data_IF_827912861946
#
_entry.id   IF_827912861946
#
_cell.length_a   1.000
_cell.length_b   1.000
_cell.length_c   1.000
_cell.angle_alpha   90.00
_cell.angle_beta   90.00
_cell.angle_gamma   90.00
#
_symmetry.space_group_name_H-M   'P 1'
#
loop_
_entity.id
_entity.type
_entity.pdbx_description
1 polymer ?
#
# COMPACT_ATOMS: atom_id res chain seq x y z
N UNK A 1 -24.94 5.04 8.79
CA UNK A 1 -24.74 6.01 7.96
C UNK A 1 -22.88 6.11 8.06
N UNK A 2 -22.46 6.73 7.45
CA UNK A 2 -21.15 6.56 7.05
C UNK A 2 -20.51 7.90 7.00
N UNK A 3 -19.73 8.32 8.00
CA UNK A 3 -19.22 10.20 8.16
C UNK A 3 -18.44 10.24 6.75
N UNK A 4 -18.34 11.39 6.65
CA UNK A 4 -17.69 12.08 5.53
C UNK A 4 -16.98 13.15 5.87
N UNK A 5 -15.30 13.01 5.58
CA UNK A 5 -14.11 14.08 6.35
C UNK A 5 -13.59 14.89 4.48
N UNK A 6 -13.76 15.63 5.18
CA UNK A 6 -12.85 16.65 4.11
C UNK A 6 -10.88 16.07 3.76
N UNK A 7 -10.47 15.98 3.35
CA UNK A 7 -8.65 16.21 3.59
C UNK A 7 -8.30 16.91 3.90
N UNK A 8 -8.49 18.27 4.34
CA UNK A 8 -8.01 18.96 4.95
C UNK A 8 -8.20 18.81 6.96
N UNK A 9 -9.67 18.21 7.03
CA UNK A 9 -9.68 17.63 8.37
C UNK A 9 -9.00 16.67 8.71
N UNK A 10 -8.86 15.61 7.71
CA UNK A 10 -8.34 14.26 7.92
C UNK A 10 -6.84 15.12 8.66
N UNK A 11 -5.66 15.60 7.47
CA UNK A 11 -4.39 16.49 7.55
C UNK A 11 -4.77 16.99 8.92
N UNK A 12 -5.52 17.77 9.66
CA UNK A 12 -5.53 18.32 10.83
C UNK A 12 -5.65 17.50 11.74
N UNK A 13 -6.31 16.33 11.63
CA UNK A 13 -5.85 15.24 12.53
C UNK A 13 -5.03 14.36 12.45
N UNK A 14 -4.44 14.08 11.11
CA UNK A 14 -3.44 13.44 11.19
C UNK A 14 -1.85 14.50 11.85
N UNK A 15 -1.85 15.62 11.87
CA UNK A 15 -0.68 16.24 12.29
C UNK A 15 -0.49 15.63 13.61
N UNK A 16 -0.80 16.26 14.64
CA UNK A 16 0.08 16.11 15.83
C UNK A 16 0.15 14.18 16.56
N UNK A 17 -0.34 13.80 15.68
CA UNK A 17 0.49 11.89 15.76
C UNK A 17 1.71 12.12 14.79
N UNK A 18 1.62 12.52 13.57
CA UNK A 18 2.96 12.60 12.74
C UNK A 18 3.81 13.55 13.58
N UNK A 19 3.78 14.77 14.37
CA UNK A 19 5.03 15.21 14.96
C UNK A 19 5.28 14.40 16.23
N UNK A 20 4.63 13.83 16.77
CA UNK A 20 5.04 12.73 17.37
C UNK A 20 5.86 11.32 17.01
N UNK A 21 5.91 11.00 16.16
CA UNK A 21 6.78 10.02 14.92
C UNK A 21 5.83 8.98 14.78
N UNK A 22 4.48 8.69 15.52
CA UNK A 22 3.74 7.84 15.43
C UNK A 22 3.10 7.19 13.64
N UNK A 23 3.63 5.54 13.57
CA UNK A 23 3.64 5.18 11.97
C UNK A 23 2.58 5.08 11.34
N UNK A 24 2.00 6.18 11.18
CA UNK A 24 0.82 6.46 10.17
C UNK A 24 0.77 5.73 9.13
N UNK A 25 1.67 5.46 8.15
CA UNK A 25 1.80 4.98 6.93
C UNK A 25 1.75 3.37 6.98
N UNK A 26 3.00 3.11 7.91
CA UNK A 26 2.56 1.65 8.45
C UNK A 26 1.86 0.96 8.91
N UNK A 27 1.14 2.06 9.93
CA UNK A 27 -0.47 1.82 10.35
C UNK A 27 -1.52 1.21 9.14
N UNK A 28 -1.69 2.50 8.27
CA UNK A 28 -2.54 2.16 6.71
C UNK A 28 -2.57 0.78 5.69
N UNK A 29 -0.74 0.83 5.87
CA UNK A 29 -0.60 -0.18 4.78
C UNK A 29 -0.53 -1.44 5.55
N UNK A 30 -0.45 -1.88 6.74
CA UNK A 30 -1.16 -3.11 7.29
C UNK A 30 -2.66 -3.34 7.32
N UNK A 31 -3.47 -1.96 7.91
CA UNK A 31 -4.70 -2.23 7.60
C UNK A 31 -5.00 -2.39 6.07
N UNK A 32 -4.62 -1.94 5.16
CA UNK A 32 -5.05 -1.94 3.91
C UNK A 32 -4.56 -3.55 3.58
N UNK A 33 -3.60 -4.31 3.50
CA UNK A 33 -3.09 -5.93 3.48
C UNK A 33 -3.91 -6.61 4.16
N UNK A 34 -4.28 -6.48 5.39
CA UNK A 34 -5.21 -7.15 5.97
C UNK A 34 -6.93 -7.03 5.28
N UNK A 35 -7.06 -6.13 4.96
CA UNK A 35 -7.87 -5.96 4.02
C UNK A 35 -8.27 -6.87 2.85
N UNK A 36 -7.40 -6.61 2.34
CA UNK A 36 -6.55 -7.74 0.85
C UNK A 36 -6.42 -9.34 1.51
N UNK A 37 -6.05 -9.15 2.36
CA UNK A 37 -5.92 -10.72 2.55
C UNK A 37 -7.09 -11.41 2.84
N UNK A 38 -8.25 -10.62 3.09
CA UNK A 38 -9.61 -11.11 3.31
C UNK A 38 -10.02 -11.08 2.32
N UNK A 39 -10.24 -10.40 1.69
CA UNK A 39 -10.67 -10.46 -0.44
C UNK A 39 -10.01 -11.50 -0.93
N UNK A 40 -8.90 -11.83 -0.72
CA UNK A 40 -8.43 -12.98 -1.45
C UNK A 40 -9.04 -14.22 -0.65
N UNK A 41 -8.76 -13.83 0.65
CA UNK A 41 -9.62 -15.54 1.27
C UNK A 41 -11.36 -15.55 0.17
N UNK A 42 -11.72 -14.67 0.38
CA UNK A 42 -13.25 -14.94 0.11
C UNK A 42 -13.27 -15.15 -1.42
N UNK A 43 -12.24 -14.55 -2.08
CA UNK A 43 -12.24 -14.60 -4.10
C UNK A 43 -11.35 -15.93 -4.63
N UNK A 44 -10.59 -16.24 -3.85
CA UNK A 44 -9.71 -17.01 -4.32
C UNK A 44 -9.10 -18.12 -3.52
N UNK A 45 -9.53 -18.43 -2.32
CA UNK A 45 -9.72 -19.55 -1.35
C UNK A 45 -8.65 -19.16 -0.13
N UNK A 46 -7.75 -18.32 -0.57
CA UNK A 46 -6.55 -17.99 0.33
C UNK A 46 -5.81 -16.77 -0.20
N UNK A 47 -4.59 -16.14 0.58
CA UNK A 47 -3.51 -15.61 -0.15
C UNK A 47 -2.17 -15.98 -0.66
N UNK A 48 -1.49 -17.47 -0.47
CA UNK A 48 -0.86 -18.55 -0.98
C UNK A 48 -0.82 -18.59 -2.63
N UNK A 49 -0.04 -18.17 -3.23
CA UNK A 49 -0.01 -18.49 -4.93
C UNK A 49 -1.61 -17.17 -5.31
N UNK A 50 -2.05 -16.26 -5.05
CA UNK A 50 -2.50 -15.23 -5.10
C UNK A 50 -2.07 -14.31 -5.82
N UNK A 51 -2.60 -13.36 -6.99
CA UNK A 51 -1.67 -12.01 -7.62
C UNK A 51 -2.22 -10.50 -7.01
N UNK A 52 -1.63 -10.17 -7.21
CA UNK A 52 -1.99 -8.74 -6.94
C UNK A 52 -1.15 -7.70 -7.45
N UNK A 53 -1.88 -6.64 -8.14
CA UNK A 53 -1.35 -5.53 -8.86
C UNK A 53 -2.13 -4.25 -7.95
N UNK A 54 -0.84 -3.75 -8.02
CA UNK A 54 -1.10 -2.42 -7.21
C UNK A 54 -0.94 -0.85 -8.17
N UNK A 55 -1.76 -0.21 -8.94
CA UNK A 55 -1.24 1.22 -9.50
C UNK A 55 -0.84 2.05 -8.37
N UNK A 56 0.35 2.67 -8.54
CA UNK A 56 1.14 3.19 -7.28
C UNK A 56 1.27 4.99 -7.91
N UNK A 57 0.95 6.27 -7.45
CA UNK A 57 1.04 7.03 -7.52
C UNK A 57 1.91 8.08 -6.50
N UNK A 58 2.49 9.31 -6.71
CA UNK A 58 4.00 10.07 -6.14
C UNK A 58 3.20 10.48 -4.72
N UNK A 59 2.37 9.94 -4.20
CA UNK A 59 1.89 10.74 -2.79
C UNK A 59 1.64 9.46 -2.12
N UNK A 60 1.58 9.88 -0.34
CA UNK A 60 1.39 9.12 0.51
C UNK A 60 0.65 7.75 0.62
N UNK A 61 -0.72 7.93 0.03
CA UNK A 61 -1.16 6.54 -0.88
C UNK A 61 -0.18 5.43 -1.68
N UNK A 62 0.32 6.15 -2.35
CA UNK A 62 1.49 5.00 -2.73
C UNK A 62 2.10 4.39 -2.24
N UNK A 63 2.90 5.40 -1.12
CA UNK A 63 3.68 4.48 -0.22
C UNK A 63 3.01 3.30 0.74
N UNK A 64 2.03 3.85 1.11
CA UNK A 64 0.92 2.96 2.28
C UNK A 64 0.85 1.59 0.87
N UNK A 65 0.41 1.64 -0.57
CA UNK A 65 0.17 0.86 -1.39
C UNK A 65 1.47 -0.13 -1.46
N UNK A 66 2.67 0.37 -1.55
CA UNK A 66 3.91 -0.18 -1.63
C UNK A 66 4.51 -1.07 -0.40
N UNK A 67 3.79 -0.73 0.47
CA UNK A 67 4.95 -0.85 2.03
C UNK A 67 2.96 -2.52 2.56
N UNK A 68 1.74 -2.25 1.87
CA UNK A 68 1.13 -3.03 1.99
C UNK A 68 1.43 -4.46 1.02
N UNK A 69 2.09 -4.00 -0.53
CA UNK A 69 2.73 -5.38 -1.61
C UNK A 69 3.90 -5.77 -0.70
N UNK A 70 4.52 -5.41 0.01
CA UNK A 70 5.54 -5.43 0.85
C UNK A 70 4.57 -7.06 2.15
N UNK A 71 3.60 -6.32 2.65
CA UNK A 71 3.43 -7.14 3.84
C UNK A 71 2.75 -8.23 2.96
N UNK A 72 1.49 -8.41 1.92
CA UNK A 72 1.38 -9.54 0.74
C UNK A 72 2.57 -10.43 0.62
N UNK A 73 3.48 -9.78 0.01
CA UNK A 73 4.58 -10.40 -0.16
C UNK A 73 4.74 -11.71 0.24
N UNK A 74 5.22 -11.06 1.70
CA UNK A 74 5.66 -12.08 3.01
C UNK A 74 4.76 -13.17 2.97
N UNK A 75 3.32 -12.65 2.78
CA UNK A 75 2.32 -14.01 3.18
C UNK A 75 2.10 -15.03 1.73
N UNK A 76 3.30 -14.94 0.78
CA UNK A 76 3.28 -15.40 -0.30
C UNK A 76 2.35 -15.15 -1.47
N UNK A 77 1.52 -13.82 -1.84
CA UNK A 77 1.22 -13.75 -2.79
C UNK A 77 2.34 -12.85 -3.84
N UNK A 78 2.14 -13.21 -4.97
CA UNK A 78 2.64 -12.73 -5.52
C UNK A 78 2.41 -10.85 -6.52
N UNK A 79 2.72 -10.19 -5.99
CA UNK A 79 2.51 -8.58 -6.02
C UNK A 79 3.66 -8.00 -7.05
N UNK A 80 2.81 -7.15 -7.80
CA UNK A 80 3.38 -6.33 -8.72
C UNK A 80 2.98 -5.04 -8.61
N UNK A 81 3.68 -3.79 -8.36
CA UNK A 81 3.64 -2.46 -8.30
C UNK A 81 3.78 -1.68 -9.54
N UNK A 82 2.83 -1.19 -10.40
CA UNK A 82 3.15 -0.55 -11.22
C UNK A 82 3.09 1.00 -10.85
N UNK A 83 4.03 1.71 -10.97
CA UNK A 83 4.37 2.89 -10.88
C UNK A 83 3.85 4.12 -11.97
N UNK A 84 3.01 4.64 -11.92
CA UNK A 84 2.61 5.69 -12.70
C UNK A 84 3.18 7.11 -12.29
N UNK A 85 4.26 7.10 -12.07
CA UNK A 85 4.78 8.33 -11.25
C UNK A 85 6.32 7.74 -11.37
N UNK A 86 7.15 9.22 -11.75
CA UNK A 86 8.75 8.78 -12.01
C UNK A 86 9.31 8.67 -10.54
N UNK A 87 8.83 9.35 -9.35
CA UNK A 87 8.76 9.43 -8.21
C UNK A 87 8.59 8.73 -6.97
N UNK A 88 7.94 7.20 -7.10
CA UNK A 88 7.51 6.71 -5.88
C UNK A 88 7.79 6.89 -4.84
N UNK A 89 7.00 6.67 -3.67
CA UNK A 89 7.33 6.48 -2.52
C UNK A 89 8.83 5.78 -2.17
N UNK A 90 10.31 6.61 -1.74
CA UNK A 90 11.35 5.08 -1.56
C UNK A 90 11.54 4.15 -0.90
N UNK A 91 11.16 4.43 0.02
CA UNK A 91 10.89 3.44 1.50
C UNK A 91 10.06 2.22 0.72
N UNK A 92 9.08 2.52 0.73
CA UNK A 92 8.12 1.91 0.54
C UNK A 92 8.42 0.96 -0.59
N UNK A 93 9.03 1.12 -1.75
CA UNK A 93 9.68 0.61 -3.02
C UNK A 93 10.74 -0.34 -2.50
N UNK A 94 11.40 0.16 -1.54
CA UNK A 94 12.93 -0.37 -1.07
C UNK A 94 11.78 -1.71 0.06
N UNK A 95 11.10 -1.60 0.32
CA UNK A 95 10.67 -2.67 1.43
C UNK A 95 9.78 -3.57 0.38
N UNK A 96 9.14 -3.06 -0.64
CA UNK A 96 8.22 -3.94 -1.62
C UNK A 96 9.49 -5.01 -2.38
N UNK A 97 10.99 -3.99 -2.47
CA UNK A 97 11.52 -5.18 -3.27
C UNK A 97 12.62 -6.54 -2.41
N UNK A 98 12.64 -5.75 -1.32
CA UNK A 98 13.46 -6.48 -0.20
C UNK A 98 12.72 -8.00 0.35
N UNK A 99 10.74 -7.75 0.05
CA UNK A 99 10.17 -8.83 0.38
C UNK A 99 9.83 -9.31 -0.91
N UNK A 100 10.74 -9.11 -1.58
CA UNK A 100 10.21 -10.04 -3.14
C UNK A 100 9.44 -9.83 -4.70
N UNK A 101 8.56 -8.46 -4.00
CA UNK A 101 7.65 -7.75 -5.00
C UNK A 101 8.28 -7.26 -6.24
N UNK A 102 7.89 -7.31 -6.77
CA UNK A 102 8.39 -6.92 -8.31
C UNK A 102 7.26 -5.46 -8.23
N UNK A 103 8.26 -4.44 -8.99
CA UNK A 103 8.00 -3.02 -9.48
C UNK A 103 8.21 -1.96 -10.62
N UNK A 104 7.23 -2.22 -11.51
CA UNK A 104 7.86 -1.33 -13.01
C UNK A 104 6.69 0.04 -13.42
N UNK A 105 7.69 1.10 -14.20
CA UNK A 105 6.88 1.96 -14.66
C UNK A 105 5.84 1.98 -15.23
N UNK A 106 4.59 2.31 -15.22
CA UNK A 106 3.90 2.49 -16.32
C UNK A 106 4.35 3.27 -17.48
N UNK A 107 4.43 3.25 -18.57
CA UNK A 107 5.01 4.03 -20.35
C UNK A 107 3.29 4.59 -20.99
N UNK A 108 3.42 5.56 -21.42
CA UNK A 108 2.56 5.74 -22.19
C UNK A 108 2.88 5.12 -23.48
N UNK A 109 1.77 4.43 -24.56
CA UNK A 109 1.30 3.49 -24.77
C UNK A 109 2.15 4.46 -26.19
#
# INVERSE_FOLDING_TARGET
MILAYTSSEVRAAEAPLLARGEPLMQQAATALATHVLGALAERAGGARGASVVALVGAGNNGGDALHALAVLARRGVQVLAVCTTDTPHAEGLAALRAAGGRAVRAVDP
#
